data_IF_311635927530
#
_entry.id   IF_311635927530
#
_cell.length_a   1.000
_cell.length_b   1.000
_cell.length_c   1.000
_cell.angle_alpha   90.00
_cell.angle_beta   90.00
_cell.angle_gamma   90.00
#
_symmetry.space_group_name_H-M   'P 1'
#
loop_
_entity.id
_entity.type
_entity.pdbx_description
1 polymer ?
#
# COMPACT_ATOMS: atom_id res chain seq x y z
N UNK A 1 23.56 -28.54 -0.15
CA UNK A 1 23.25 -28.91 -1.80
C UNK A 1 21.59 -29.13 -1.39
N UNK A 2 20.86 -28.11 -1.01
CA UNK A 2 19.33 -28.46 -1.23
C UNK A 2 19.24 -27.68 -2.95
N UNK A 3 18.49 -28.53 -3.79
CA UNK A 3 18.02 -28.05 -5.55
C UNK A 3 16.84 -27.25 -5.50
N UNK A 4 16.66 -26.49 -4.27
CA UNK A 4 15.73 -24.84 -3.87
C UNK A 4 16.86 -23.70 -4.05
N UNK A 5 18.39 -23.96 -3.52
CA UNK A 5 19.38 -22.91 -3.40
C UNK A 5 19.71 -22.32 -4.59
N UNK A 6 19.56 -21.40 -5.86
CA UNK A 6 19.95 -20.90 -6.64
C UNK A 6 21.01 -20.20 -7.19
N UNK A 7 21.37 -19.27 -5.85
CA UNK A 7 22.55 -18.85 -5.82
C UNK A 7 23.39 -18.99 -4.63
N UNK A 8 24.43 -18.64 -4.11
CA UNK A 8 25.25 -18.24 -3.10
C UNK A 8 25.66 -16.54 -2.60
N UNK A 9 25.42 -16.07 -1.46
CA UNK A 9 25.96 -15.16 -1.24
C UNK A 9 27.04 -14.69 -0.71
N UNK A 10 27.99 -13.99 -0.85
CA UNK A 10 29.11 -14.00 -0.03
C UNK A 10 29.42 -12.52 0.41
N UNK A 11 28.99 -12.35 1.87
CA UNK A 11 29.14 -10.77 2.37
C UNK A 11 27.67 -10.55 2.02
N UNK A 12 27.33 -9.32 1.96
CA UNK A 12 27.25 -7.67 2.19
C UNK A 12 27.64 -6.56 2.49
N UNK A 13 27.19 -5.24 1.59
CA UNK A 13 27.56 -4.29 1.40
C UNK A 13 29.06 -3.93 1.54
N UNK A 14 29.56 -4.74 0.63
CA UNK A 14 30.69 -4.76 0.10
C UNK A 14 32.26 -5.24 1.29
N UNK A 15 31.47 -5.96 1.68
CA UNK A 15 31.70 -7.07 3.01
C UNK A 15 32.14 -8.19 2.89
N UNK A 16 31.86 -8.56 1.66
CA UNK A 16 32.75 -9.68 1.11
C UNK A 16 34.32 -9.80 1.05
N UNK A 17 34.85 -11.17 0.73
CA UNK A 17 36.18 -11.68 0.28
C UNK A 17 36.26 -12.86 -0.78
N UNK A 18 36.74 -12.01 -1.79
CA UNK A 18 36.83 -13.29 -3.06
C UNK A 18 37.72 -13.72 -3.05
N UNK A 19 38.42 -14.14 -1.73
CA UNK A 19 39.38 -15.56 -1.58
C UNK A 19 38.72 -16.49 -1.24
N UNK A 20 37.24 -16.31 -0.45
CA UNK A 20 35.87 -17.37 -0.16
C UNK A 20 35.51 -18.01 -1.43
N UNK A 21 35.36 -17.42 -2.50
CA UNK A 21 34.60 -17.83 -3.64
C UNK A 21 34.97 -18.87 -3.87
N UNK A 22 35.96 -19.34 -4.13
CA UNK A 22 36.69 -20.36 -4.72
C UNK A 22 35.76 -22.03 -3.60
N UNK A 23 35.67 -21.78 -2.40
CA UNK A 23 35.03 -22.67 -1.32
C UNK A 23 33.66 -22.57 -1.85
N UNK A 24 33.22 -21.74 -2.22
CA UNK A 24 31.99 -22.22 -2.74
C UNK A 24 31.76 -23.02 -4.30
N UNK A 25 32.99 -22.87 -4.93
CA UNK A 25 32.95 -23.80 -5.97
C UNK A 25 33.36 -25.33 -5.24
N UNK A 26 34.17 -25.44 -4.73
CA UNK A 26 34.73 -26.61 -4.18
C UNK A 26 33.81 -27.53 -3.63
N UNK A 27 33.01 -26.76 -2.71
CA UNK A 27 31.91 -27.64 -2.31
C UNK A 27 30.06 -27.78 -2.69
N UNK A 28 29.71 -26.69 -4.00
CA UNK A 28 28.55 -27.04 -4.72
C UNK A 28 28.91 -28.09 -5.76
N UNK A 29 28.46 -28.39 -5.39
CA UNK A 29 28.50 -29.65 -6.74
C UNK A 29 27.75 -29.30 -8.29
N UNK A 30 26.47 -28.51 -7.61
CA UNK A 30 25.94 -27.65 -9.22
C UNK A 30 27.18 -26.56 -9.48
N UNK A 31 28.34 -25.57 -8.44
CA UNK A 31 28.67 -24.82 -8.94
C UNK A 31 27.97 -23.68 -9.01
N UNK A 32 26.74 -23.71 -8.61
CA UNK A 32 26.42 -22.15 -8.68
C UNK A 32 26.70 -20.93 -8.46
N UNK A 33 26.01 -19.50 -9.54
CA UNK A 33 26.93 -18.41 -9.02
C UNK A 33 27.03 -17.83 -7.36
N UNK A 34 28.28 -17.47 -7.49
CA UNK A 34 28.15 -16.64 -6.11
C UNK A 34 28.35 -15.04 -6.58
N UNK A 35 27.43 -14.46 -5.61
CA UNK A 35 27.15 -12.98 -5.50
C UNK A 35 28.12 -12.23 -4.44
N UNK A 36 28.19 -10.95 -4.94
CA UNK A 36 28.50 -9.69 -4.06
C UNK A 36 27.71 -8.98 -4.05
N UNK A 37 26.49 -9.32 -2.65
CA UNK A 37 25.81 -7.42 -2.47
C UNK A 37 26.14 -6.88 -2.74
N UNK A 38 25.26 -6.09 -3.25
CA UNK A 38 25.88 -4.76 -3.96
C UNK A 38 27.06 -4.65 -5.02
N UNK A 39 27.35 -5.65 -5.71
CA UNK A 39 28.04 -5.28 -7.05
C UNK A 39 27.59 -5.37 -8.05
N UNK A 40 28.38 -5.37 -9.30
CA UNK A 40 28.00 -5.90 -10.30
C UNK A 40 28.92 -7.29 -10.35
N UNK A 41 28.70 -8.88 -10.11
CA UNK A 41 29.43 -9.40 -10.48
C UNK A 41 28.48 -10.87 -10.85
N UNK A 42 29.78 -11.60 -11.69
CA UNK A 42 28.94 -12.97 -12.00
C UNK A 42 27.85 -12.66 -13.18
N UNK A 43 27.72 -11.81 -13.48
CA UNK A 43 26.71 -11.49 -14.95
C UNK A 43 25.66 -11.07 -13.86
N UNK A 44 25.60 -10.56 -12.40
CA UNK A 44 24.25 -10.22 -11.92
C UNK A 44 24.60 -8.91 -11.57
N UNK A 45 23.71 -7.96 -11.09
CA UNK A 45 23.99 -6.88 -10.56
C UNK A 45 23.09 -6.71 -9.55
N UNK A 46 23.20 -6.75 -8.72
CA UNK A 46 22.90 -7.21 -6.76
C UNK A 46 22.85 -5.44 -6.36
N UNK A 47 22.47 -4.69 -6.96
CA UNK A 47 23.02 -3.08 -6.24
C UNK A 47 21.71 -2.75 -5.18
N UNK A 48 22.25 -2.36 -3.85
CA UNK A 48 21.42 -2.02 -3.23
C UNK A 48 20.42 -0.86 -2.83
N UNK A 49 18.99 -0.39 -2.69
CA UNK A 49 18.76 0.33 -2.67
C UNK A 49 18.61 1.24 -3.55
N UNK A 50 18.77 0.84 -5.14
CA UNK A 50 18.76 1.36 -6.33
C UNK A 50 17.54 2.52 -6.01
N UNK A 51 17.88 4.34 -6.61
CA UNK A 51 17.01 5.01 -7.26
C UNK A 51 15.99 4.70 -8.17
N UNK A 52 15.17 5.28 -8.35
CA UNK A 52 14.30 4.48 -9.80
C UNK A 52 14.40 4.58 -11.12
N UNK A 53 15.55 5.51 -11.07
CA UNK A 53 15.99 5.99 -12.54
C UNK A 53 17.48 4.88 -12.68
N UNK A 54 18.18 4.09 -11.68
CA UNK A 54 19.30 3.85 -12.01
C UNK A 54 18.55 1.61 -12.26
N UNK A 55 17.70 1.25 -12.07
CA UNK A 55 17.35 0.20 -13.09
C UNK A 55 16.79 0.23 -14.59
N UNK A 56 16.44 1.67 -14.76
CA UNK A 56 15.96 1.99 -16.22
C UNK A 56 17.58 2.45 -17.12
N UNK A 57 18.65 2.57 -16.22
CA UNK A 57 19.63 3.13 -16.98
C UNK A 57 20.37 1.49 -16.97
N UNK A 58 20.23 0.74 -16.17
CA UNK A 58 20.81 -0.40 -15.78
C UNK A 58 20.33 -1.55 -17.50
N UNK A 59 18.70 -1.51 -17.35
CA UNK A 59 18.16 -2.20 -18.40
C UNK A 59 18.58 -1.34 -20.01
N UNK A 60 19.07 0.30 -20.06
CA UNK A 60 19.50 0.36 -21.52
C UNK A 60 20.96 0.10 -21.62
N UNK A 61 21.55 -0.30 -20.72
CA UNK A 61 23.21 0.17 -20.95
C UNK A 61 23.62 -1.61 -20.41
N UNK A 62 22.98 -2.01 -19.58
CA UNK A 62 23.82 -3.06 -19.17
C UNK A 62 23.39 -4.57 -19.72
N UNK A 63 23.83 -5.53 -19.67
CA UNK A 63 23.55 -6.93 -20.16
C UNK A 63 23.53 -8.04 -18.74
N UNK A 64 23.94 -7.47 -17.53
CA UNK A 64 23.20 -8.45 -16.55
C UNK A 64 21.85 -8.61 -16.51
N UNK A 65 21.58 -9.44 -15.63
CA UNK A 65 20.96 -10.09 -14.57
C UNK A 65 20.71 -8.62 -13.35
N UNK A 66 19.47 -8.30 -13.38
CA UNK A 66 19.14 -7.49 -12.30
C UNK A 66 18.45 -7.55 -11.07
N UNK A 67 18.78 -7.67 -9.88
CA UNK A 67 18.84 -8.27 -9.37
C UNK A 67 18.66 -7.90 -7.55
N UNK A 68 18.04 -6.54 -7.37
CA UNK A 68 18.46 -5.79 -5.91
C UNK A 68 18.40 -6.95 -4.93
N UNK A 69 19.32 -6.71 -4.21
CA UNK A 69 19.52 -8.17 -3.08
C UNK A 69 19.52 -7.34 -1.69
N UNK A 70 18.77 -5.71 -1.70
CA UNK A 70 17.98 -4.80 -0.55
C UNK A 70 17.82 -3.54 -1.71
N UNK A 71 16.10 -3.44 -1.46
CA UNK A 71 15.67 -2.29 -1.83
C UNK A 71 14.49 -1.97 -1.20
N UNK A 72 13.78 -0.65 -1.30
CA UNK A 72 12.44 -0.23 -0.73
C UNK A 72 12.58 -0.60 1.00
N UNK A 73 13.41 0.23 1.59
CA UNK A 73 13.31 0.34 3.25
C UNK A 73 12.35 0.73 3.85
N UNK A 74 11.60 -0.57 5.08
CA UNK A 74 9.97 -0.16 5.55
C UNK A 74 10.39 0.72 6.75
N UNK A 75 11.69 1.70 6.70
CA UNK A 75 12.08 2.15 7.57
C UNK A 75 10.95 3.76 8.00
N UNK A 76 10.25 3.82 8.91
CA UNK A 76 8.85 4.23 9.10
C UNK A 76 7.47 4.19 8.32
N UNK A 77 7.50 2.96 7.91
CA UNK A 77 6.60 2.12 7.01
C UNK A 77 5.70 3.39 6.02
N UNK A 78 7.06 4.04 5.17
CA UNK A 78 6.80 4.37 4.24
C UNK A 78 7.86 3.86 3.01
N UNK A 79 8.80 3.88 2.97
CA UNK A 79 9.36 2.77 2.31
C UNK A 79 8.66 2.24 1.07
N UNK A 80 7.97 1.35 1.62
CA UNK A 80 7.37 -0.02 1.07
C UNK A 80 5.95 0.54 0.37
N UNK A 81 5.13 1.47 1.31
CA UNK A 81 4.35 2.04 0.91
C UNK A 81 3.66 2.44 -0.30
N UNK A 82 4.99 3.94 -0.19
CA UNK A 82 4.75 5.11 -0.82
C UNK A 82 5.29 4.72 -2.99
N UNK A 83 6.35 4.09 -2.62
CA UNK A 83 6.61 3.47 -4.33
C UNK A 83 6.86 2.15 -4.51
N UNK A 84 6.52 1.21 -3.97
CA UNK A 84 6.64 0.19 -4.45
C UNK A 84 5.82 0.14 -5.65
N UNK A 85 4.77 0.45 -5.89
CA UNK A 85 4.38 -0.04 -7.32
C UNK A 85 4.86 0.36 -7.99
N UNK A 86 5.53 1.99 -8.18
CA UNK A 86 5.97 2.50 -9.55
C UNK A 86 7.81 1.73 -9.28
N UNK A 87 8.23 1.23 -8.54
CA UNK A 87 9.61 0.67 -8.69
C UNK A 87 9.16 -1.22 -9.82
N UNK A 88 7.82 -1.89 -9.07
CA UNK A 88 7.90 -2.86 -9.52
C UNK A 88 7.14 -2.65 -11.48
N UNK A 89 6.44 -1.58 -11.43
CA UNK A 89 6.11 -1.42 -12.48
C UNK A 89 7.33 -1.54 -13.77
N UNK A 90 7.75 -0.32 -13.32
CA UNK A 90 8.89 -0.06 -14.07
C UNK A 90 10.07 -1.74 -14.59
N UNK A 91 10.33 -1.97 -12.96
CA UNK A 91 11.40 -3.48 -13.06
C UNK A 91 10.65 -4.41 -13.96
N UNK A 92 9.52 -4.90 -14.07
CA UNK A 92 8.82 -6.01 -13.80
C UNK A 92 8.56 -5.93 -15.69
N UNK A 93 8.75 -4.65 -16.56
CA UNK A 93 8.68 -4.59 -18.30
C UNK A 93 10.32 -5.11 -18.82
N UNK A 94 11.17 -5.23 -17.76
CA UNK A 94 12.58 -5.42 -18.21
C UNK A 94 12.50 -7.16 -18.25
N UNK A 95 12.93 -7.92 -19.18
CA UNK A 95 13.12 -9.19 -19.12
C UNK A 95 14.38 -9.77 -18.64
N UNK A 96 15.57 -8.69 -18.20
CA UNK A 96 16.81 -8.89 -16.86
C UNK A 96 16.58 -8.34 -15.81
N UNK A 97 14.90 -8.43 -15.82
CA UNK A 97 14.71 -8.37 -14.04
C UNK A 97 14.39 -9.85 -13.53
N UNK A 98 15.16 -10.26 -12.07
CA UNK A 98 15.14 -11.05 -11.40
C UNK A 98 14.34 -11.51 -10.24
N UNK A 99 13.65 -10.22 -10.13
CA UNK A 99 12.83 -9.60 -8.44
C UNK A 99 13.86 -9.44 -7.99
N UNK A 100 13.63 -8.83 -6.52
CA UNK A 100 14.52 -8.49 -5.50
C UNK A 100 13.76 -8.79 -4.31
N UNK A 101 14.64 -8.15 -3.07
CA UNK A 101 14.60 -8.63 -2.03
C UNK A 101 14.40 -7.23 -1.19
N UNK A 102 13.12 -7.11 -0.41
CA UNK A 102 13.19 -6.21 0.63
C UNK A 102 13.53 -5.90 1.83
N UNK A 103 14.06 -4.79 2.14
CA UNK A 103 14.54 -5.03 3.44
C UNK A 103 13.50 -4.15 4.53
N UNK A 104 12.75 -4.60 5.51
CA UNK A 104 13.00 -6.44 5.26
C UNK A 104 11.36 -6.96 5.67
N UNK A 105 11.80 -8.42 6.43
CA UNK A 105 10.51 -8.85 6.74
C UNK A 105 9.84 -8.46 8.00
N UNK A 106 10.34 -7.91 8.91
CA UNK A 106 10.43 -8.07 10.31
C UNK A 106 11.22 -6.87 11.16
N UNK A 107 10.11 -6.20 11.51
CA UNK A 107 11.27 -5.33 12.67
C UNK A 107 11.96 -5.89 13.74
N UNK A 108 13.04 -5.46 13.74
CA UNK A 108 14.01 -5.91 14.67
C UNK A 108 13.65 -5.51 16.01
N UNK A 109 13.58 -6.19 17.17
CA UNK A 109 13.44 -5.40 18.05
C UNK A 109 13.71 -6.64 19.60
N UNK A 110 14.47 -6.30 20.37
CA UNK A 110 15.07 -7.15 22.07
C UNK A 110 14.09 -6.73 22.76
N UNK A 111 13.45 -8.41 23.07
CA UNK A 111 13.12 -8.24 24.70
C UNK A 111 14.09 -7.68 26.13
N UNK A 112 14.27 -6.54 26.50
CA UNK A 112 15.27 -6.37 27.56
C UNK A 112 14.48 -6.72 28.99
N UNK A 113 15.12 -8.35 29.41
CA UNK A 113 15.04 -8.39 30.43
C UNK A 113 15.08 -7.77 31.53
N UNK A 114 16.42 -6.78 31.43
CA UNK A 114 17.09 -5.74 32.31
C UNK A 114 15.94 -4.46 32.40
N UNK A 115 15.01 -4.38 31.90
CA UNK A 115 14.17 -3.17 31.42
C UNK A 115 12.85 -3.70 31.43
N UNK A 116 12.42 -4.60 32.42
CA UNK A 116 11.15 -5.19 32.56
C UNK A 116 10.44 -5.51 31.58
N UNK A 117 11.04 -6.07 30.69
CA UNK A 117 10.55 -6.53 29.61
C UNK A 117 10.02 -5.86 28.62
N UNK A 118 10.41 -4.24 28.35
CA UNK A 118 10.47 -3.75 26.89
C UNK A 118 10.82 -4.25 25.44
N UNK A 119 10.44 -3.58 25.05
CA UNK A 119 11.06 -4.16 23.40
C UNK A 119 11.87 -2.81 23.18
N UNK A 120 13.36 -3.26 23.01
CA UNK A 120 14.41 -2.32 22.83
C UNK A 120 14.54 -2.14 21.45
N UNK A 121 13.77 -0.93 20.49
CA UNK A 121 14.12 -1.13 18.82
C UNK A 121 15.07 -0.08 19.17
N UNK A 122 15.83 -0.10 18.02
CA UNK A 122 16.87 0.65 17.52
C UNK A 122 15.95 1.94 16.66
N UNK A 123 16.29 3.46 16.99
CA UNK A 123 14.81 4.16 16.90
C UNK A 123 15.25 4.52 15.44
N UNK A 124 16.36 4.32 14.40
CA UNK A 124 16.69 4.10 13.22
C UNK A 124 16.39 3.35 12.25
N UNK A 125 16.48 2.10 12.81
CA UNK A 125 17.14 1.07 11.41
C UNK A 125 16.85 -0.36 11.82
N UNK A 126 15.17 -0.32 13.42
CA UNK A 126 14.58 -1.73 13.77
C UNK A 126 13.29 -1.78 13.46
N UNK A 127 12.29 -0.76 13.10
CA UNK A 127 10.98 -0.11 12.04
C UNK A 127 11.31 -0.70 10.59
N UNK A 128 11.95 -1.76 10.51
CA UNK A 128 12.13 -1.68 8.60
C UNK A 128 11.46 -2.47 8.18
N UNK A 129 10.98 -3.58 9.17
CA UNK A 129 10.01 -4.76 8.51
C UNK A 129 8.49 -4.13 7.81
N UNK A 130 8.14 -5.13 7.22
CA UNK A 130 6.31 -5.12 6.57
C UNK A 130 5.63 -5.42 8.11
N UNK A 131 6.25 -6.16 8.86
CA UNK A 131 5.50 -7.01 10.38
C UNK A 131 6.30 -6.53 11.55
N UNK A 132 5.25 -5.54 12.51
CA UNK A 132 6.32 -5.33 14.10
C UNK A 132 6.91 -6.75 14.11
N UNK A 133 7.30 -6.07 15.64
CA UNK A 133 7.94 -7.43 16.51
C UNK A 133 7.63 -8.05 16.82
N UNK A 134 6.10 -8.42 16.93
CA UNK A 134 5.28 -9.53 17.43
C UNK A 134 4.27 -10.23 16.16
N UNK A 135 5.12 -10.09 14.68
CA UNK A 135 4.41 -10.18 13.65
C UNK A 135 3.32 -9.74 12.92
N UNK A 136 2.27 -8.71 13.83
CA UNK A 136 1.67 -7.70 13.78
C UNK A 136 1.54 -6.97 12.36
N UNK A 137 0.45 -6.97 11.38
CA UNK A 137 1.24 -6.83 10.08
C UNK A 137 0.55 -5.04 10.14
N UNK A 138 1.76 -4.62 9.42
CA UNK A 138 1.59 -3.16 9.29
C UNK A 138 1.20 -2.60 7.74
N UNK A 139 1.12 -1.37 7.73
CA UNK A 139 0.72 -0.68 6.42
C UNK A 139 0.79 -1.37 5.12
N UNK A 140 2.49 -1.22 5.58
CA UNK A 140 3.35 -1.68 4.37
C UNK A 140 3.24 -3.42 3.43
N UNK A 141 2.73 -4.00 5.06
CA UNK A 141 2.25 -5.59 4.64
C UNK A 141 1.33 -5.22 3.33
N UNK A 142 0.23 -4.39 3.62
CA UNK A 142 -0.80 -4.91 2.72
C UNK A 142 -0.48 -4.15 1.13
N UNK A 143 0.48 -3.24 1.64
CA UNK A 143 0.99 -3.07 0.34
C UNK A 143 1.59 -3.92 -0.96
N UNK A 144 2.97 -4.45 0.21
CA UNK A 144 3.45 -5.37 -0.28
C UNK A 144 2.62 -6.74 -1.33
N UNK A 145 1.67 -7.13 -0.40
CA UNK A 145 0.47 -8.00 -0.69
C UNK A 145 -0.12 -7.79 -1.77
N UNK A 146 -0.76 -6.44 -2.28
CA UNK A 146 -1.33 -6.21 -3.45
C UNK A 146 -0.33 -6.11 -4.93
N UNK A 147 0.68 -5.39 -4.19
CA UNK A 147 1.57 -4.96 -5.48
C UNK A 147 2.19 -6.72 -5.89
N UNK A 148 2.38 -7.43 -5.12
CA UNK A 148 2.86 -8.66 -5.48
C UNK A 148 1.94 -9.66 -5.82
N UNK A 149 0.43 -9.31 -4.98
CA UNK A 149 -0.42 -10.33 -5.72
C UNK A 149 -0.16 -11.21 -6.91
N UNK A 150 -0.27 -12.34 -7.40
CA UNK A 150 -0.17 -13.32 -8.63
C UNK A 150 -0.92 -13.18 -9.44
N UNK A 151 -2.10 -12.48 -8.74
CA UNK A 151 -3.71 -11.82 -9.69
C UNK A 151 -3.52 -10.51 -9.66
N UNK A 152 -3.99 -9.47 -10.53
CA UNK A 152 -3.52 -7.84 -10.58
C UNK A 152 -4.53 -7.91 -11.21
N UNK A 153 -5.76 -6.84 -10.92
CA UNK A 153 -6.61 -6.15 -11.28
C UNK A 153 -6.65 -5.04 -12.11
N UNK A 154 -6.89 -4.56 -13.55
CA UNK A 154 -6.63 -3.53 -13.97
C UNK A 154 -7.46 -2.29 -13.28
N UNK A 155 -6.67 -1.33 -12.70
CA UNK A 155 -7.10 -0.15 -12.47
C UNK A 155 -8.25 0.34 -13.25
N UNK A 156 -9.70 0.59 -12.49
CA UNK A 156 -10.71 0.62 -13.07
C UNK A 156 -11.84 1.81 -11.44
N UNK A 157 -12.48 2.62 -12.35
CA UNK A 157 -13.34 3.14 -11.69
C UNK A 157 -14.97 2.45 -12.12
N UNK A 158 -15.64 2.57 -10.57
CA UNK A 158 -17.14 1.97 -10.25
C UNK A 158 -17.90 3.72 -11.10
N UNK A 159 -18.66 3.37 -12.68
CA UNK A 159 -19.87 4.12 -13.03
C UNK A 159 -21.05 3.81 -13.05
N UNK A 160 -21.81 4.87 -13.39
CA UNK A 160 -23.12 4.25 -14.00
C UNK A 160 -23.44 3.31 -14.77
N UNK A 161 -22.35 3.07 -15.34
CA UNK A 161 -22.65 2.16 -16.72
C UNK A 161 -21.91 0.72 -15.92
N UNK A 162 -21.72 0.38 -15.03
CA UNK A 162 -20.67 -0.96 -14.81
C UNK A 162 -21.65 -1.64 -15.21
N UNK A 163 -20.85 -2.70 -15.54
CA UNK A 163 -21.41 -4.41 -15.79
C UNK A 163 -20.98 -5.23 -15.18
N UNK A 164 -20.34 -5.21 -14.13
CA UNK A 164 -19.02 -5.99 -13.27
C UNK A 164 -18.54 -6.98 -14.10
N UNK A 165 -17.61 -6.24 -15.04
CA UNK A 165 -16.40 -6.64 -15.59
C UNK A 165 -15.32 -6.09 -14.89
N UNK A 166 -14.38 -7.00 -15.20
CA UNK A 166 -12.73 -6.78 -14.04
C UNK A 166 -11.54 -7.49 -15.30
N UNK A 167 -11.04 -6.37 -15.76
CA UNK A 167 -9.44 -6.93 -16.69
C UNK A 167 -8.66 -7.79 -15.72
N UNK A 168 -8.38 -8.76 -15.53
CA UNK A 168 -7.33 -9.44 -14.65
C UNK A 168 -5.95 -9.79 -15.63
N UNK A 169 -5.18 -10.00 -14.89
CA UNK A 169 -3.49 -10.44 -14.96
C UNK A 169 -3.30 -11.61 -14.35
N UNK A 170 -2.73 -12.58 -15.22
CA UNK A 170 -2.28 -14.20 -14.18
C UNK A 170 -0.88 -13.63 -14.03
N UNK A 171 0.12 -13.48 -12.96
CA UNK A 171 0.81 -13.34 -12.74
C UNK A 171 1.81 -14.51 -11.64
N UNK A 172 0.54 -15.38 -11.59
CA UNK A 172 1.41 -16.62 -11.37
C UNK A 172 2.17 -17.33 -12.52
N UNK A 173 3.27 -18.17 -12.02
CA UNK A 173 4.26 -18.96 -12.76
C UNK A 173 3.82 -19.98 -13.57
N UNK A 174 3.18 -20.46 -12.53
CA UNK A 174 2.66 -22.13 -12.69
C UNK A 174 0.89 -22.63 -12.84
N UNK A 175 0.48 -21.68 -12.28
CA UNK A 175 -0.99 -21.89 -12.14
C UNK A 175 -2.32 -21.03 -12.96
N UNK A 176 -3.06 -21.81 -13.41
CA UNK A 176 -3.76 -21.54 -14.19
C UNK A 176 -5.05 -20.89 -13.58
N UNK A 177 -5.78 -19.44 -13.57
CA UNK A 177 -6.91 -19.10 -12.73
C UNK A 177 -8.30 -19.75 -12.21
N UNK A 178 -8.60 -21.07 -13.42
CA UNK A 178 -9.58 -21.54 -13.40
C UNK A 178 -9.47 -22.35 -11.95
N UNK A 179 -8.10 -22.83 -10.96
CA UNK A 179 -7.57 -23.39 -10.24
C UNK A 179 -8.06 -22.35 -8.68
N UNK A 180 -8.31 -20.98 -9.02
CA UNK A 180 -8.64 -19.91 -7.96
C UNK A 180 -9.88 -19.53 -7.68
N UNK A 181 -10.57 -19.01 -6.80
CA UNK A 181 -11.90 -18.59 -6.88
C UNK A 181 -11.85 -17.15 -6.33
N UNK A 182 -13.13 -16.33 -7.31
CA UNK A 182 -13.15 -14.91 -6.40
C UNK A 182 -14.50 -14.40 -5.85
N UNK A 183 -14.83 -13.97 -5.08
CA UNK A 183 -15.90 -13.41 -4.01
C UNK A 183 -16.16 -12.41 -4.36
N UNK A 184 -17.36 -11.34 -4.20
CA UNK A 184 -17.88 -9.93 -4.34
C UNK A 184 -18.49 -9.71 -2.98
N UNK A 185 -18.57 -8.97 -2.27
CA UNK A 185 -18.94 -8.09 -1.33
C UNK A 185 -19.67 -6.81 -1.10
N UNK A 186 -20.74 -6.19 -1.15
CA UNK A 186 -21.08 -4.70 -1.30
C UNK A 186 -21.88 -4.62 -0.09
N UNK A 187 -21.23 -3.42 0.52
CA UNK A 187 -21.50 -2.67 1.76
C UNK A 187 -22.00 -1.71 2.05
N UNK A 188 -22.99 -1.16 2.75
CA UNK A 188 -23.21 -0.12 3.59
C UNK A 188 -22.04 0.61 4.39
N UNK A 189 -21.28 1.43 4.23
CA UNK A 189 -20.23 1.97 5.22
C UNK A 189 -20.96 2.65 5.95
N UNK A 190 -20.74 2.74 7.17
CA UNK A 190 -21.28 3.52 8.49
C UNK A 190 -21.07 5.00 8.46
N UNK A 191 -22.14 5.47 8.37
CA UNK A 191 -22.25 7.22 8.56
C UNK A 191 -21.52 7.99 8.85
N UNK A 192 -20.26 8.42 8.68
CA UNK A 192 -19.34 9.44 9.77
C UNK A 192 -20.21 10.37 10.33
N UNK A 193 -21.07 11.16 10.14
CA UNK A 193 -22.01 11.90 11.01
C UNK A 193 -22.71 11.13 12.07
N UNK A 194 -23.21 10.19 11.75
CA UNK A 194 -24.37 9.37 12.56
C UNK A 194 -23.74 8.35 13.25
N UNK A 195 -22.76 7.67 13.02
CA UNK A 195 -21.77 5.99 13.18
C UNK A 195 -22.79 5.47 12.71
N UNK A 196 -22.70 4.21 13.44
CA UNK A 196 -23.15 3.19 12.65
C UNK A 196 -22.04 1.85 12.53
N UNK A 197 -22.72 0.67 12.12
CA UNK A 197 -21.60 0.19 11.51
C UNK A 197 -21.75 -0.77 10.13
N UNK A 198 -20.89 -1.18 9.78
CA UNK A 198 -20.70 -1.74 8.06
C UNK A 198 -21.82 -2.47 8.37
N UNK A 199 -22.48 -2.66 7.04
CA UNK A 199 -23.66 -3.77 6.59
C UNK A 199 -23.14 -4.33 5.50
N UNK A 200 -23.32 -5.66 5.81
CA UNK A 200 -23.20 -6.51 4.19
C UNK A 200 -24.96 -6.38 3.40
N UNK A 201 -24.67 -5.49 1.98
CA UNK A 201 -26.17 -5.97 1.00
C UNK A 201 -26.15 -6.93 0.24
N UNK A 202 -25.07 -7.40 -0.24
CA UNK A 202 -25.25 -8.69 -1.45
C UNK A 202 -23.73 -9.41 -1.31
N UNK A 203 -23.67 -10.32 -1.41
CA UNK A 203 -22.30 -10.77 -1.82
C UNK A 203 -22.51 -12.22 -2.73
N UNK A 204 -21.65 -12.51 -3.31
CA UNK A 204 -21.97 -13.66 -4.59
C UNK A 204 -20.55 -14.15 -5.25
N UNK A 205 -20.52 -15.13 -6.41
CA UNK A 205 -19.20 -15.24 -6.99
C UNK A 205 -18.44 -14.12 -8.44
N UNK A 206 -17.61 -14.35 -8.41
CA UNK A 206 -16.90 -13.80 -9.67
C UNK A 206 -16.79 -14.94 -10.48
N UNK A 207 -16.91 -14.74 -11.81
CA UNK A 207 -16.60 -15.63 -12.39
C UNK A 207 -15.38 -15.53 -13.56
N UNK A 208 -14.17 -16.31 -12.75
CA UNK A 208 -12.76 -16.09 -13.44
C UNK A 208 -12.68 -16.68 -14.50
N UNK A 209 -11.98 -16.05 -15.85
CA UNK A 209 -11.63 -17.01 -16.87
C UNK A 209 -10.54 -17.80 -16.99
N UNK A 210 -10.36 -19.04 -17.77
CA UNK A 210 -8.95 -20.05 -17.34
C UNK A 210 -7.92 -18.87 -18.20
N UNK A 211 -7.45 -18.70 -17.61
CA UNK A 211 -6.25 -17.75 -17.91
C UNK A 211 -4.75 -18.33 -17.63
N UNK A 212 -3.77 -18.84 -18.17
CA UNK A 212 -2.58 -19.68 -18.11
C UNK A 212 -1.33 -18.19 -17.26
N UNK A 213 -0.57 -18.43 -16.95
CA UNK A 213 0.62 -18.05 -16.79
C UNK A 213 0.88 -16.91 -17.75
N UNK A 214 0.91 -15.30 -17.41
CA UNK A 214 1.09 -13.97 -18.27
C UNK A 214 0.06 -14.03 -19.09
N UNK A 215 -1.02 -14.27 -18.88
CA UNK A 215 -2.26 -14.07 -20.15
C UNK A 215 -3.19 -13.11 -19.07
N UNK A 216 -4.00 -12.43 -19.84
CA UNK A 216 -4.86 -11.68 -19.63
C UNK A 216 -6.28 -11.69 -19.93
N UNK A 217 -7.37 -11.27 -19.15
CA UNK A 217 -8.52 -11.58 -19.56
C UNK A 217 -9.80 -11.07 -18.54
N UNK A 218 -11.23 -11.17 -18.56
CA UNK A 218 -11.99 -10.54 -17.95
C UNK A 218 -12.87 -11.67 -16.96
N UNK A 219 -12.86 -11.14 -16.16
CA UNK A 219 -13.79 -11.79 -14.86
C UNK A 219 -14.95 -11.18 -14.76
N UNK A 220 -15.90 -11.75 -14.23
CA UNK A 220 -17.20 -11.26 -14.46
C UNK A 220 -18.23 -11.66 -13.19
N UNK A 221 -18.76 -10.43 -12.30
CA UNK A 221 -19.75 -10.40 -11.46
C UNK A 221 -21.11 -10.28 -12.06
N UNK A 222 -22.10 -11.18 -11.80
CA UNK A 222 -23.50 -10.44 -11.63
C UNK A 222 -23.55 -9.23 -10.50
N UNK A 223 -23.67 -8.40 -11.25
CA UNK A 223 -24.53 -7.11 -10.40
C UNK A 223 -26.08 -7.32 -9.84
N UNK A 224 -25.59 -7.01 -9.17
CA UNK A 224 -26.81 -7.08 -8.21
C UNK A 224 -28.22 -5.73 -8.34
N UNK A 225 -29.31 -6.19 -8.24
CA UNK A 225 -29.95 -4.71 -8.12
C UNK A 225 -29.91 -3.75 -7.51
N UNK A 226 -29.73 -4.00 -6.47
CA UNK A 226 -29.34 -3.19 -5.24
C UNK A 226 -28.03 -2.74 -5.06
N UNK A 227 -27.07 -3.13 -6.18
CA UNK A 227 -25.67 -2.62 -5.90
C UNK A 227 -25.51 -1.29 -5.65
N UNK A 228 -26.11 -0.50 -6.27
CA UNK A 228 -25.92 1.19 -6.35
C UNK A 228 -26.50 2.24 -5.36
N UNK A 229 -27.03 0.87 -4.11
CA UNK A 229 -27.51 1.14 -2.62
C UNK A 229 -26.41 0.81 -1.56
N UNK A 230 -25.15 0.26 -2.27
CA UNK A 230 -23.93 0.34 -1.29
C UNK A 230 -23.38 1.50 -1.41
N UNK A 231 -22.10 1.46 -0.66
CA UNK A 231 -20.88 2.36 -0.72
C UNK A 231 -19.70 1.47 -1.11
N UNK A 232 -19.39 0.38 -0.76
CA UNK A 232 -18.21 -0.26 -1.38
C UNK A 232 -18.44 -1.33 -1.75
N UNK A 233 -17.72 -1.24 -2.85
CA UNK A 233 -17.56 -3.29 -3.50
C UNK A 233 -16.53 -3.73 -3.27
N UNK A 234 -16.49 -4.59 -2.70
CA UNK A 234 -14.97 -5.69 -2.29
C UNK A 234 -14.76 -6.98 -3.28
N UNK A 235 -13.69 -7.30 -3.65
CA UNK A 235 -13.39 -8.41 -4.06
C UNK A 235 -12.99 -8.83 -3.18
N UNK A 236 -12.57 -10.56 -3.35
CA UNK A 236 -11.58 -11.27 -2.57
C UNK A 236 -11.36 -12.53 -3.46
N UNK A 237 -9.57 -12.92 -3.54
CA UNK A 237 -9.68 -13.85 -4.53
C UNK A 237 -8.87 -15.30 -3.70
N UNK A 238 -8.92 -16.46 -3.89
CA UNK A 238 -8.77 -17.30 -2.82
C UNK A 238 -7.45 -18.64 -4.05
N UNK A 239 -6.66 -19.28 -3.39
CA UNK A 239 -6.24 -20.44 -3.94
C UNK A 239 -7.08 -21.17 -3.69
N UNK A 240 -6.50 -22.30 -4.75
CA UNK A 240 -7.13 -23.92 -4.34
C UNK A 240 -7.36 -24.60 -3.62
N UNK A 241 -6.84 -23.81 -1.99
CA UNK A 241 -6.80 -24.47 -1.19
C UNK A 241 -7.67 -23.90 -0.31
N UNK A 242 -8.43 -22.70 -0.99
CA UNK A 242 -9.03 -21.58 -0.07
C UNK A 242 -8.55 -20.92 0.61
N UNK A 243 -7.09 -20.33 0.48
CA UNK A 243 -6.52 -19.44 1.11
C UNK A 243 -7.01 -18.04 0.51
N UNK A 244 -7.06 -16.96 1.36
CA UNK A 244 -6.87 -15.46 0.50
C UNK A 244 -5.58 -15.18 0.06
N UNK A 245 -5.56 -14.78 -1.33
CA UNK A 245 -4.80 -14.06 -1.80
C UNK A 245 -4.55 -12.40 -1.52
N UNK A 246 -5.09 -11.94 -2.08
CA UNK A 246 -5.51 -10.76 -2.27
C UNK A 246 -7.07 -9.88 -2.03
N UNK A 247 -7.10 -8.70 -1.55
CA UNK A 247 -8.89 -8.01 -1.96
C UNK A 247 -8.35 -7.19 -2.43
N UNK A 248 -9.57 -6.35 -3.05
CA UNK A 248 -9.73 -5.23 -3.72
C UNK A 248 -10.33 -4.74 -3.16
N UNK A 249 -11.04 -3.11 -2.97
CA UNK A 249 -12.16 -2.36 -2.83
C UNK A 249 -12.15 -1.21 -3.46
N UNK A 250 -13.39 -1.21 -4.05
CA UNK A 250 -13.80 0.22 -4.79
C UNK A 250 -15.16 1.20 -4.16
N UNK A 251 -15.12 2.48 -3.86
CA UNK A 251 -16.18 3.07 -3.55
C UNK A 251 -16.78 2.90 -4.87
N UNK A 252 -17.90 2.70 -4.74
CA UNK A 252 -19.31 2.65 -5.87
C UNK A 252 -20.16 3.89 -6.04
N UNK A 253 -19.67 5.14 -5.07
CA UNK A 253 -20.06 6.09 -5.34
C UNK A 253 -18.94 7.35 -6.00
N UNK A 254 -18.94 8.29 -6.23
CA UNK A 254 -18.05 9.66 -6.28
C UNK A 254 -17.85 10.21 -4.81
N UNK A 255 -16.80 10.77 -4.40
CA UNK A 255 -16.42 11.14 -3.19
C UNK A 255 -17.63 12.22 -3.40
N UNK A 256 -18.05 13.10 -4.15
CA UNK A 256 -18.89 14.28 -4.17
C UNK A 256 -20.54 13.80 -3.48
N UNK A 257 -21.00 12.67 -4.51
CA UNK A 257 -21.89 11.80 -4.54
C UNK A 257 -22.71 11.75 -3.07
N UNK A 258 -21.72 10.89 -2.36
CA UNK A 258 -21.51 10.74 -0.93
C UNK A 258 -21.55 11.21 -0.07
N UNK A 259 -20.84 12.60 -0.13
CA UNK A 259 -20.73 13.93 0.36
C UNK A 259 -22.35 14.82 0.64
N UNK A 260 -22.78 15.10 -0.74
CA UNK A 260 -23.98 15.21 -0.48
C UNK A 260 -24.67 14.75 -0.01
N UNK A 261 -25.25 13.56 -0.23
CA UNK A 261 -25.63 12.13 0.54
C UNK A 261 -25.50 12.34 1.92
N UNK A 262 -24.63 12.54 3.16
CA UNK A 262 -24.36 12.59 4.15
C UNK A 262 -24.77 14.04 4.30
N UNK A 263 -24.30 15.28 4.00
CA UNK A 263 -24.71 16.38 3.90
C UNK A 263 -26.05 16.64 4.25
N UNK A 264 -27.22 15.94 3.11
CA UNK A 264 -28.39 15.94 3.28
C UNK A 264 -28.93 15.48 4.58
N UNK A 265 -28.24 14.71 5.51
CA UNK A 265 -28.60 14.24 6.63
C UNK A 265 -28.66 14.98 7.61
N UNK A 266 -27.55 16.60 7.74
CA UNK A 266 -27.37 16.56 8.48
C UNK A 266 -27.74 18.70 8.07
N UNK A 267 -28.26 18.75 6.90
CA UNK A 267 -29.12 20.34 6.67
C UNK A 267 -29.72 20.67 7.44
N UNK A 268 -29.46 22.14 7.99
CA UNK A 268 -30.17 22.24 8.91
C UNK A 268 -30.30 24.14 7.82
N UNK A 269 -31.86 24.28 8.72
CA UNK A 269 -32.30 25.56 7.99
C UNK A 269 -31.68 27.18 8.58
N UNK A 270 -30.72 26.79 9.46
CA UNK A 270 -30.39 27.43 10.59
C UNK A 270 -28.80 28.07 9.83
N UNK A 271 -29.01 29.34 9.90
CA UNK A 271 -28.03 30.39 9.15
C UNK A 271 -26.54 30.90 10.32
N UNK A 272 -25.69 30.33 9.91
CA UNK A 272 -24.89 30.53 10.92
C UNK A 272 -24.45 31.97 11.52
N UNK A 273 -24.13 32.36 12.57
CA UNK A 273 -23.95 33.61 13.32
C UNK A 273 -23.08 34.15 13.12
N UNK A 274 -22.24 35.10 12.45
CA UNK A 274 -21.11 35.79 11.95
C UNK A 274 -21.43 36.65 13.53
N UNK A 275 -19.88 36.72 13.68
CA UNK A 275 -19.59 37.61 14.88
C UNK A 275 -17.86 37.92 14.58
N UNK A 276 -18.23 39.44 14.83
CA UNK A 276 -16.58 40.10 14.19
C UNK A 276 -16.08 41.08 15.22
N UNK A 277 -15.06 40.93 15.68
CA UNK A 277 -14.06 41.81 16.36
C UNK A 277 -13.18 42.64 15.82
N UNK A 278 -12.02 43.97 16.04
CA UNK A 278 -10.80 44.39 15.55
C UNK A 278 -10.15 43.23 14.67
N UNK A 279 -9.74 42.03 15.65
CA UNK A 279 -8.85 40.64 15.13
C UNK A 279 -9.04 39.58 14.67
N UNK A 280 -10.93 39.32 15.33
CA UNK A 280 -11.41 38.02 14.92
C UNK A 280 -12.48 37.87 14.38
N UNK A 281 -12.96 36.75 13.63
CA UNK A 281 -14.50 36.58 12.88
C UNK A 281 -14.82 35.06 13.47
N UNK A 282 -15.82 35.69 14.18
CA UNK A 282 -16.42 33.40 15.02
C UNK A 282 -17.88 33.73 14.17
N UNK A 283 -17.58 32.64 13.66
CA UNK A 283 -18.75 31.85 13.05
C UNK A 283 -19.58 30.78 14.24
N UNK A 284 -20.42 31.29 14.65
CA UNK A 284 -21.15 29.68 15.43
C UNK A 284 -22.36 29.43 14.57
N UNK A 285 -23.20 28.13 14.75
CA UNK A 285 -24.15 27.33 13.91
C UNK A 285 -24.51 26.21 14.79
N UNK A 286 -25.49 25.54 15.28
CA UNK A 286 -26.47 24.72 16.03
C UNK A 286 -25.15 24.43 17.76
N UNK A 287 -24.01 23.87 17.48
CA UNK A 287 -23.03 23.37 18.33
C UNK A 287 -21.88 23.64 18.35
N UNK A 288 -21.79 24.44 17.26
CA UNK A 288 -19.73 24.60 17.13
C UNK A 288 -19.66 25.77 16.70
N UNK A 289 -18.57 26.58 17.44
CA UNK A 289 -17.98 27.85 17.37
C UNK A 289 -16.58 27.84 16.58
N UNK A 290 -16.73 28.23 15.55
CA UNK A 290 -15.18 28.63 15.10
C UNK A 290 -14.32 30.19 15.21
N UNK A 291 -13.61 30.38 15.84
CA UNK A 291 -12.87 31.28 15.69
C UNK A 291 -11.23 31.72 14.44
N UNK A 292 -11.35 32.85 14.00
CA UNK A 292 -10.73 33.07 12.93
C UNK A 292 -9.92 34.12 13.12
N UNK A 293 -8.50 34.27 12.79
CA UNK A 293 -7.95 35.70 12.78
C UNK A 293 -8.42 36.70 11.51
N UNK A 294 -7.95 37.38 12.14
CA UNK A 294 -8.04 38.36 10.54
C UNK A 294 -7.19 38.87 10.01
N UNK A 295 -5.51 38.65 10.91
CA UNK A 295 -4.82 38.76 10.10
C UNK A 295 -4.02 37.81 9.29
N UNK A 296 -4.30 36.61 9.53
CA UNK A 296 -3.86 35.84 8.68
C UNK A 296 -4.89 34.56 8.08
N UNK A 297 -6.00 34.87 8.09
CA UNK A 297 -7.51 33.60 7.92
C UNK A 297 -7.26 32.36 9.09
N UNK A 298 -6.44 31.75 9.85
CA UNK A 298 -5.90 31.15 10.51
C UNK A 298 -7.22 30.75 11.50
N UNK A 299 -7.42 29.62 11.32
CA UNK A 299 -8.34 29.16 12.98
C UNK A 299 -7.75 29.17 14.01
N UNK A 300 -8.16 29.45 14.80
CA UNK A 300 -7.57 30.08 16.50
C UNK A 300 -8.43 29.24 17.63
N UNK A 301 -9.47 29.06 17.30
CA UNK A 301 -10.30 28.32 18.28
C UNK A 301 -11.53 27.45 17.44
N UNK A 302 -11.71 26.23 18.17
CA UNK A 302 -13.16 25.47 17.82
C UNK A 302 -13.39 25.06 18.98
N UNK A 303 -14.52 25.06 18.94
CA UNK A 303 -15.83 25.28 20.33
C UNK A 303 -16.64 23.93 19.71
N UNK A 304 -16.79 22.28 20.55
CA UNK A 304 -17.98 21.33 20.04
C UNK A 304 -19.15 22.23 21.08
N UNK A 305 -20.31 21.22 20.09
CA UNK A 305 -21.48 20.82 21.15
C UNK A 305 -21.61 20.95 22.74
N UNK A 306 -20.07 20.94 23.40
CA UNK A 306 -20.18 20.74 24.92
C UNK A 306 -19.76 22.01 25.38
N UNK A 307 -19.16 22.74 24.02
CA UNK A 307 -18.69 24.04 24.51
C UNK A 307 -16.78 24.00 25.25
N UNK A 308 -16.77 22.67 24.63
CA UNK A 308 -15.10 21.95 24.66
C UNK A 308 -14.14 22.34 23.53
N UNK A 309 -13.29 22.98 23.67
CA UNK A 309 -11.79 23.02 23.14
C UNK A 309 -11.65 21.82 22.28
N UNK A 310 -11.55 22.17 20.92
CA UNK A 310 -11.36 20.65 20.03
C UNK A 310 -9.57 21.58 19.72
N UNK A 311 -8.74 20.11 20.10
CA UNK A 311 -7.45 20.57 19.71
C UNK A 311 -7.43 20.89 18.33
N UNK A 312 -7.94 21.88 17.03
CA UNK A 312 -7.77 21.83 15.94
C UNK A 312 -7.46 23.64 15.92
N UNK A 313 -6.20 24.05 15.64
CA UNK A 313 -6.04 25.40 15.27
C UNK A 313 -5.01 25.63 14.19
N UNK A 314 -4.37 27.08 13.83
CA UNK A 314 -3.68 26.92 12.71
C UNK A 314 -3.60 26.02 11.54
N UNK A 315 -4.73 26.00 10.98
CA UNK A 315 -5.16 25.83 9.87
C UNK A 315 -6.19 26.32 9.08
N UNK A 316 -6.68 25.60 7.94
CA UNK A 316 -5.80 24.66 6.94
C UNK A 316 -4.53 26.00 6.29
N UNK A 317 -3.53 25.02 6.63
CA UNK A 317 -2.06 25.60 6.19
C UNK A 317 -1.61 24.97 4.60
N UNK A 318 -1.19 25.62 3.69
CA UNK A 318 -0.14 25.10 2.65
C UNK A 318 1.11 24.97 2.81
N UNK A 319 1.25 23.33 3.12
CA UNK A 319 2.73 22.73 3.00
C UNK A 319 3.54 22.54 1.77
N UNK A 320 4.53 23.28 1.89
CA UNK A 320 5.57 23.52 0.89
C UNK A 320 5.50 24.70 -0.26
N UNK A 321 4.75 25.22 -0.02
CA UNK A 321 4.77 26.59 -0.82
C UNK A 321 5.45 27.78 -0.09
N UNK A 322 6.18 29.07 -0.22
CA UNK A 322 6.93 29.72 0.58
C UNK A 322 5.40 30.78 -0.34
N UNK A 323 4.52 31.25 0.13
CA UNK A 323 3.44 32.04 -0.03
C UNK A 323 3.81 33.00 0.32
N UNK A 324 4.11 34.40 0.03
CA UNK A 324 3.87 35.88 0.77
C UNK A 324 2.18 35.68 1.74
N UNK A 325 2.21 36.35 2.31
CA UNK A 325 0.53 36.32 2.66
C UNK A 325 0.25 37.69 1.65
N UNK A 326 -1.01 37.34 1.12
CA UNK A 326 -1.52 38.50 0.43
C UNK A 326 -2.19 39.51 1.57
#
# INVERSE_FOLDING_TARGET
NHPSIVLSSNGNEGGWNNALDQHFADYDIQKRHVIHPWADFNQLDTHHYPAYLTGVARFTNGYNVFMPTEFMHGQYDQGHGAGLQDFWDNYTRHPLFAGGFMWDFCDNAVKRADKGGILDSETFNAPDGILGPYREKEGSYYTVREVWSPIQIKKQYITSSFKGEFMLSNNYLFTNLSQCTMKYQIYAAPSPLKGGQQSLLASGEVVLPSLHPGETGRAVMQVPENFFEGDVLQLEAFDATGKSICNWTWPIHYAADYFQKQRALISSDETALLTESDSTVTLSAKHVTVTFTKQDGKIISVLNSLNKQVPFKEGPVAVGMKMKPI
#
